data_IF_261338127648
#
_entry.id   IF_261338127648
#
_cell.length_a   1.000
_cell.length_b   1.000
_cell.length_c   1.000
_cell.angle_alpha   90.00
_cell.angle_beta   90.00
_cell.angle_gamma   90.00
#
_symmetry.space_group_name_H-M   'P 1'
#
loop_
_entity.id
_entity.type
_entity.pdbx_description
1 polymer ?
#
# COMPACT_ATOMS: atom_id res chain seq x y z
N UNK A 1 -15.27 3.72 -17.77
CA UNK A 1 -14.79 2.69 -16.92
C UNK A 1 -13.87 1.71 -18.33
N UNK A 2 -12.40 1.57 -17.72
CA UNK A 2 -12.05 0.74 -18.96
C UNK A 2 -11.11 -0.59 -18.26
N UNK A 3 -10.59 -1.72 -18.78
CA UNK A 3 -10.19 -2.68 -18.35
C UNK A 3 -8.80 -2.17 -18.70
N UNK A 4 -7.48 -2.53 -17.63
CA UNK A 4 -6.49 -1.92 -18.23
C UNK A 4 -5.50 -3.29 -18.35
N UNK A 5 -5.79 -4.11 -17.65
CA UNK A 5 -5.34 -5.28 -17.21
C UNK A 5 -5.73 -6.63 -16.65
N UNK A 6 -5.39 -7.54 -16.65
CA UNK A 6 -5.88 -8.52 -15.48
C UNK A 6 -7.10 -8.60 -14.35
N UNK A 7 -7.03 -8.33 -13.24
CA UNK A 7 -8.04 -7.93 -12.64
C UNK A 7 -7.79 -6.35 -12.20
N UNK A 8 -6.97 -5.47 -13.31
CA UNK A 8 -7.20 -4.20 -13.20
C UNK A 8 -8.24 -2.98 -13.82
N UNK A 9 -9.06 -2.10 -13.18
CA UNK A 9 -9.67 -1.80 -14.03
C UNK A 9 -9.99 -0.42 -13.58
N UNK A 10 -9.60 0.75 -14.45
CA UNK A 10 -9.67 2.29 -14.34
C UNK A 10 -11.33 2.92 -14.85
N UNK A 11 -11.89 3.63 -13.65
CA UNK A 11 -13.12 4.94 -13.50
C UNK A 11 -12.53 6.15 -14.08
N UNK A 12 -13.18 6.59 -14.70
CA UNK A 12 -13.16 7.93 -15.22
C UNK A 12 -14.71 8.71 -14.73
N UNK A 13 -14.12 9.46 -13.91
CA UNK A 13 -15.09 10.51 -13.43
C UNK A 13 -15.16 11.48 -13.77
N UNK A 14 -15.73 12.00 -14.19
CA UNK A 14 -15.74 13.72 -15.21
C UNK A 14 -16.70 14.40 -14.44
N UNK A 15 -16.38 15.73 -14.39
CA UNK A 15 -17.08 16.89 -13.97
C UNK A 15 -17.55 16.99 -13.17
N UNK A 16 -16.98 16.05 -11.52
CA UNK A 16 -16.38 16.18 -10.03
C UNK A 16 -16.02 17.19 -9.73
N UNK A 17 -17.18 17.89 -8.67
CA UNK A 17 -16.53 19.23 -8.07
C UNK A 17 -16.00 19.54 -6.98
N UNK A 18 -16.46 18.10 -6.52
CA UNK A 18 -15.36 18.01 -4.64
C UNK A 18 -15.20 16.71 -4.51
N UNK A 19 -14.19 16.64 -3.60
CA UNK A 19 -13.55 15.11 -3.25
C UNK A 19 -14.65 14.19 -3.05
N UNK A 20 -15.27 15.03 -1.79
CA UNK A 20 -16.67 13.95 -1.14
C UNK A 20 -17.13 12.81 -2.03
N UNK A 21 -17.29 13.09 -3.50
CA UNK A 21 -17.95 12.77 -4.67
C UNK A 21 -17.33 11.07 -4.95
N UNK A 22 -15.91 11.64 -5.07
CA UNK A 22 -15.35 10.66 -5.35
C UNK A 22 -15.33 9.11 -4.41
N UNK A 23 -14.91 9.35 -3.02
CA UNK A 23 -15.06 9.03 -2.14
C UNK A 23 -16.34 8.30 -2.18
N UNK A 24 -17.18 9.00 -2.03
CA UNK A 24 -19.22 8.36 -1.94
C UNK A 24 -18.83 6.74 -3.15
N UNK A 25 -18.67 7.28 -4.43
CA UNK A 25 -18.77 6.20 -5.64
C UNK A 25 -17.84 5.10 -5.47
N UNK A 26 -16.61 5.28 -4.67
CA UNK A 26 -15.45 4.04 -3.51
C UNK A 26 -16.06 3.08 -2.96
N UNK A 27 -16.53 4.04 -1.53
CA UNK A 27 -17.94 3.37 -0.67
C UNK A 27 -18.49 2.50 -1.63
N UNK A 28 -19.58 3.13 -2.54
CA UNK A 28 -20.69 2.54 -3.34
C UNK A 28 -20.05 1.35 -4.19
N UNK A 29 -19.39 1.48 -4.67
CA UNK A 29 -18.55 0.07 -5.17
C UNK A 29 -18.23 -0.50 -4.11
N UNK A 30 -17.37 -0.41 -3.28
CA UNK A 30 -17.22 -1.05 -2.00
C UNK A 30 -17.92 -2.19 -1.38
N UNK A 31 -19.30 -0.57 -1.21
CA UNK A 31 -20.33 -1.75 -0.81
C UNK A 31 -20.94 -3.06 -1.85
N UNK A 32 -20.59 -2.90 -2.99
CA UNK A 32 -21.45 -4.07 -3.95
C UNK A 32 -20.53 -5.50 -3.60
N UNK A 33 -19.12 -5.04 -3.46
CA UNK A 33 -18.18 -6.60 -3.07
C UNK A 33 -18.20 -6.90 -1.80
N UNK A 34 -19.32 -6.46 -1.16
CA UNK A 34 -19.94 -7.24 0.26
C UNK A 34 -20.82 -8.57 0.22
N UNK A 35 -21.48 -8.57 -0.49
CA UNK A 35 -22.68 -9.58 -0.87
C UNK A 35 -21.46 -10.64 -2.09
N UNK A 36 -21.72 -11.91 -2.01
CA UNK A 36 -21.34 -12.48 -3.15
C UNK A 36 -21.82 -12.40 -4.26
N UNK A 37 -20.72 -12.71 -5.07
CA UNK A 37 -21.57 -12.58 -6.64
C UNK A 37 -21.88 -14.18 -7.38
N UNK A 38 -23.49 -14.35 -7.65
CA UNK A 38 -23.19 -15.65 -8.31
C UNK A 38 -22.82 -16.35 -9.76
N UNK A 39 -21.96 -16.29 -10.10
CA UNK A 39 -22.22 -16.65 -11.21
C UNK A 39 -21.90 -18.40 -11.40
N UNK A 40 -22.68 -18.54 -12.46
CA UNK A 40 -23.18 -19.85 -13.19
C UNK A 40 -23.49 -20.48 -11.68
N UNK A 41 -24.58 -20.56 -10.99
CA UNK A 41 -24.92 -20.97 -9.86
C UNK A 41 -24.15 -21.07 -8.41
N UNK A 42 -22.55 -20.66 -8.55
CA UNK A 42 -21.68 -20.62 -7.46
C UNK A 42 -21.80 -19.07 -6.90
N UNK A 43 -21.52 -18.78 -5.97
CA UNK A 43 -21.17 -17.58 -4.99
C UNK A 43 -19.85 -17.64 -4.70
N UNK A 44 -19.65 -16.60 -5.06
CA UNK A 44 -17.98 -16.04 -5.50
C UNK A 44 -17.96 -14.93 -4.23
N UNK A 45 -16.91 -14.75 -3.07
CA UNK A 45 -16.88 -13.73 -2.54
C UNK A 45 -15.56 -13.59 -3.43
N UNK A 46 -15.71 -11.77 -3.60
CA UNK A 46 -13.75 -11.37 -4.49
C UNK A 46 -14.00 -10.08 -3.46
N UNK A 47 -12.97 -9.08 -3.42
CA UNK A 47 -12.82 -7.82 -2.42
C UNK A 47 -12.05 -6.97 -3.99
N UNK A 48 -12.83 -5.20 -3.77
CA UNK A 48 -11.39 -4.63 -4.10
C UNK A 48 -10.96 -3.51 -3.36
N UNK A 49 -9.56 -2.73 -4.14
CA UNK A 49 -8.93 -2.61 -3.38
C UNK A 49 -8.82 -0.97 -4.49
N UNK A 50 -9.66 0.68 -3.89
CA UNK A 50 -9.26 1.19 -5.09
C UNK A 50 -8.58 2.94 -4.87
N UNK A 51 -8.23 3.04 -5.42
CA UNK A 51 -6.53 4.33 -5.31
C UNK A 51 -7.44 5.50 -5.95
N UNK A 52 -7.55 6.50 -5.63
CA UNK A 52 -8.34 7.83 -6.03
C UNK A 52 -7.36 8.73 -6.13
N UNK A 53 -7.71 9.59 -7.14
CA UNK A 53 -7.00 10.81 -7.52
C UNK A 53 -7.38 11.42 -8.38
N UNK A 54 -7.36 12.99 -8.22
CA UNK A 54 -8.18 13.76 -8.57
C UNK A 54 -7.17 14.79 -9.66
N UNK A 55 -7.64 14.91 -10.58
CA UNK A 55 -6.99 15.56 -11.68
C UNK A 55 -6.79 17.06 -11.59
N UNK A 56 -5.63 17.59 -10.91
CA UNK A 56 -5.35 19.14 -10.14
C UNK A 56 -4.33 19.66 -11.66
N UNK A 57 -4.37 20.91 -11.17
CA UNK A 57 -3.57 21.69 -12.47
C UNK A 57 -2.44 21.21 -12.96
N UNK A 58 -1.77 20.33 -11.69
CA UNK A 58 -0.61 19.50 -11.79
C UNK A 58 0.15 18.18 -12.75
N UNK A 59 -1.08 18.18 -13.29
CA UNK A 59 -0.93 16.36 -14.34
C UNK A 59 -0.48 17.59 -15.95
N UNK A 60 0.34 16.65 -16.57
CA UNK A 60 0.73 16.91 -17.67
C UNK A 60 0.61 16.28 -18.58
N UNK A 61 1.10 14.59 -17.70
CA UNK A 61 0.78 13.64 -18.71
C UNK A 61 -0.32 12.85 -17.64
N UNK A 62 -0.89 11.87 -18.99
CA UNK A 62 -1.72 10.95 -18.40
C UNK A 62 -1.39 9.86 -17.46
N UNK A 63 -0.17 9.33 -17.81
CA UNK A 63 0.26 8.02 -17.40
C UNK A 63 1.02 8.35 -15.74
N UNK A 64 1.38 9.66 -15.76
CA UNK A 64 1.66 10.37 -14.18
C UNK A 64 0.53 9.89 -13.23
N UNK A 65 -0.59 10.37 -13.77
CA UNK A 65 -1.73 10.15 -13.16
C UNK A 65 -2.42 8.45 -12.66
N UNK A 66 -2.13 8.09 -13.63
CA UNK A 66 -2.58 6.69 -13.65
C UNK A 66 -1.12 5.94 -12.52
N UNK A 67 -0.22 6.11 -12.21
CA UNK A 67 0.78 5.81 -11.41
C UNK A 67 0.62 6.13 -10.41
N UNK A 68 0.50 7.08 -10.09
CA UNK A 68 0.04 7.63 -8.83
C UNK A 68 -1.27 7.20 -8.31
N UNK A 69 -2.17 6.79 -8.73
CA UNK A 69 -3.83 6.21 -8.92
C UNK A 69 -3.01 4.71 -8.35
N UNK A 70 -2.59 4.20 -8.99
CA UNK A 70 -1.75 2.55 -8.83
C UNK A 70 -1.01 2.26 -7.35
N UNK A 71 -0.34 3.91 -7.12
CA UNK A 71 0.34 3.91 -6.09
C UNK A 71 -0.71 3.98 -5.09
N UNK A 72 -1.74 4.63 -4.94
CA UNK A 72 -2.43 4.77 -3.52
C UNK A 72 -3.29 3.40 -3.55
N UNK A 73 -3.72 2.77 -4.77
CA UNK A 73 -4.10 1.43 -4.63
C UNK A 73 -3.32 0.70 -4.19
N UNK A 74 -2.25 0.77 -4.22
CA UNK A 74 -1.49 -0.36 -3.47
C UNK A 74 -1.40 -0.14 -2.28
N UNK A 75 -1.52 0.82 -1.54
CA UNK A 75 -1.56 1.27 -0.19
C UNK A 75 -3.20 0.69 0.15
N UNK A 76 -4.12 1.13 -0.31
CA UNK A 76 -5.58 0.27 0.16
C UNK A 76 -5.29 -0.68 -0.14
N UNK A 77 -4.56 -1.94 -0.45
CA UNK A 77 -4.04 -3.14 -0.59
C UNK A 77 -3.47 -3.52 0.80
N UNK A 78 -2.48 -3.01 0.91
CA UNK A 78 -1.40 -2.82 2.41
C UNK A 78 -2.85 -2.77 3.55
N UNK A 79 -3.05 -1.46 3.66
CA UNK A 79 -4.04 -1.34 4.44
C UNK A 79 -5.08 -2.12 4.97
N UNK A 80 -5.37 -3.67 4.08
CA UNK A 80 -5.99 -4.32 4.94
C UNK A 80 -7.60 -4.70 3.63
N UNK A 81 -7.01 -4.35 2.45
CA UNK A 81 -7.87 -4.59 1.46
C UNK A 81 -9.30 -4.44 1.84
N UNK A 82 -10.36 -4.40 0.92
CA UNK A 82 -11.56 -4.29 0.57
C UNK A 82 -11.77 -2.80 1.12
N UNK A 83 -10.67 -1.43 1.12
CA UNK A 83 -10.36 -0.09 1.34
C UNK A 83 -10.60 0.40 0.09
N UNK A 84 -10.61 2.02 -0.02
CA UNK A 84 -9.95 2.77 -1.06
C UNK A 84 -9.30 3.80 0.31
N UNK A 85 -8.41 4.48 -0.61
CA UNK A 85 -7.34 5.38 -0.34
C UNK A 85 -7.56 6.17 -1.53
N UNK A 86 -7.35 7.55 -1.15
CA UNK A 86 -7.13 9.24 -1.98
C UNK A 86 -5.54 9.18 -1.97
N UNK A 87 -5.13 9.87 -2.89
CA UNK A 87 -4.05 10.66 -3.07
C UNK A 87 -4.26 11.92 -2.86
N UNK A 88 -2.78 12.33 -2.11
CA UNK A 88 -2.42 13.33 -1.40
C UNK A 88 -0.38 13.70 -1.43
N UNK A 89 -0.12 14.46 -1.60
CA UNK A 89 1.28 14.94 -1.91
C UNK A 89 2.09 14.34 -0.84
N UNK A 90 1.64 14.17 0.14
CA UNK A 90 2.98 13.87 0.97
C UNK A 90 2.42 11.81 1.08
N UNK A 91 1.64 11.26 0.63
CA UNK A 91 1.27 10.21 0.06
C UNK A 91 2.39 9.70 -0.87
N UNK A 92 2.81 10.71 -2.06
CA UNK A 92 3.81 10.04 -2.75
C UNK A 92 5.22 9.99 -2.37
N UNK A 93 5.88 10.90 -1.00
CA UNK A 93 6.64 10.80 -0.72
C UNK A 93 6.58 9.46 0.20
N UNK A 94 5.70 9.41 0.71
CA UNK A 94 5.72 7.62 1.63
C UNK A 94 5.91 6.33 0.92
N UNK A 95 4.84 6.48 -0.63
CA UNK A 95 5.02 5.21 -1.12
C UNK A 95 6.38 5.71 -2.53
N UNK A 96 7.11 6.08 -2.84
CA UNK A 96 8.44 6.53 -3.35
C UNK A 96 9.79 6.08 -1.74
N UNK A 97 9.10 5.93 -0.99
CA UNK A 97 10.12 5.58 0.99
C UNK A 97 10.30 4.23 1.05
N UNK A 98 9.18 3.69 0.38
CA UNK A 98 8.64 2.14 0.64
C UNK A 98 9.35 1.33 -0.62
N UNK A 99 9.30 1.84 -1.60
CA UNK A 99 9.78 1.35 -3.08
C UNK A 99 11.39 1.29 -2.70
N UNK A 100 12.04 2.27 -2.12
CA UNK A 100 13.29 2.65 -1.89
C UNK A 100 13.67 1.82 -1.36
N UNK A 101 12.92 0.92 -0.39
CA UNK A 101 12.88 0.47 1.20
C UNK A 101 13.21 -0.81 0.60
N UNK A 102 12.28 -1.16 -0.07
CA UNK A 102 12.17 -2.38 -0.58
C UNK A 102 13.26 -3.17 -1.81
N UNK A 103 13.77 -2.05 -2.49
CA UNK A 103 14.77 -2.30 -3.16
C UNK A 103 15.94 -1.98 -2.52
N UNK A 104 16.13 -1.12 -1.64
CA UNK A 104 17.40 -1.06 -0.53
C UNK A 104 17.53 -2.05 0.19
N UNK A 105 16.48 -3.23 0.74
CA UNK A 105 16.40 -4.21 1.74
C UNK A 105 16.89 -5.66 1.05
N UNK A 106 16.48 -5.65 -0.51
CA UNK A 106 16.51 -6.71 -1.60
C UNK A 106 18.47 -6.87 -1.60
N UNK A 107 18.87 -5.69 -1.96
CA UNK A 107 20.61 -5.13 -2.03
C UNK A 107 21.20 -5.38 -0.97
N UNK A 108 20.13 -4.79 0.24
CA UNK A 108 20.88 -5.46 1.61
C UNK A 108 21.30 -6.73 1.75
N UNK A 109 20.36 -7.87 1.60
CA UNK A 109 20.52 -9.09 1.43
C UNK A 109 22.04 -9.31 0.78
N UNK A 110 21.90 -8.84 -0.31
CA UNK A 110 23.25 -9.51 -1.30
C UNK A 110 24.46 -8.90 -0.90
N UNK A 111 24.35 -7.91 0.13
CA UNK A 111 25.90 -7.45 0.28
C UNK A 111 25.64 -7.61 2.00
N UNK A 112 24.99 -8.65 2.42
CA UNK A 112 25.51 -9.14 3.79
C UNK A 112 25.20 -7.83 4.71
N UNK A 113 24.40 -7.11 4.79
CA UNK A 113 24.27 -5.64 5.22
C UNK A 113 23.55 -6.03 6.51
N UNK A 114 22.70 -7.22 7.02
CA UNK A 114 22.33 -7.35 8.21
C UNK A 114 22.96 -8.01 9.32
N UNK A 115 22.95 -6.74 10.64
CA UNK A 115 23.20 -7.93 11.49
C UNK A 115 22.50 -8.42 12.48
N UNK A 116 22.35 -9.43 13.45
CA UNK A 116 21.82 -9.85 14.33
C UNK A 116 21.79 -9.50 15.74
N UNK A 117 21.24 -8.73 16.53
CA UNK A 117 21.28 -8.68 17.47
C UNK A 117 20.76 -9.44 19.08
N UNK A 118 20.91 -9.97 19.63
CA UNK A 118 20.45 -10.84 21.02
C UNK A 118 19.81 -9.78 21.84
N UNK A 119 18.30 -9.69 22.53
CA UNK A 119 18.03 -9.18 23.16
C UNK A 119 17.69 -10.27 24.50
N UNK A 120 18.02 -10.27 25.80
CA UNK A 120 17.94 -11.33 26.83
C UNK A 120 16.67 -11.62 27.27
N UNK A 121 16.11 -12.39 27.34
CA UNK A 121 14.74 -12.93 28.21
C UNK A 121 15.07 -13.02 29.68
N UNK A 122 14.72 -12.65 30.95
CA UNK A 122 15.37 -12.84 32.07
C UNK A 122 14.26 -13.35 32.94
N UNK A 123 14.18 -14.59 33.64
CA UNK A 123 13.22 -15.00 34.52
C UNK A 123 12.95 -13.89 35.57
N UNK A 124 12.25 -13.52 35.84
CA UNK A 124 11.67 -13.01 37.47
C UNK A 124 11.66 -13.32 38.32
N UNK A 125 11.67 -15.14 38.29
CA UNK A 125 11.84 -15.30 39.57
C UNK A 125 13.17 -16.09 39.97
N UNK A 126 14.02 -16.01 39.45
CA UNK A 126 15.34 -16.16 39.67
C UNK A 126 16.54 -15.49 39.06
N UNK A 127 16.13 -14.06 38.31
CA UNK A 127 17.01 -13.29 37.51
C UNK A 127 18.18 -13.70 36.62
N UNK A 128 17.69 -15.15 36.03
CA UNK A 128 18.26 -16.01 35.11
C UNK A 128 17.73 -15.41 33.60
N UNK A 129 19.04 -15.65 32.27
CA UNK A 129 18.76 -15.57 31.35
C UNK A 129 18.08 -16.88 31.40
N UNK A 130 16.60 -17.07 30.28
CA UNK A 130 16.00 -18.17 29.90
C UNK A 130 15.80 -18.24 28.44
N UNK A 131 16.16 -17.19 27.73
CA UNK A 131 15.91 -17.43 26.13
C UNK A 131 16.46 -15.92 25.84
N UNK A 132 16.70 -16.12 24.10
CA UNK A 132 16.94 -14.63 23.37
C UNK A 132 16.66 -14.40 22.43
N UNK A 133 15.70 -13.14 22.01
CA UNK A 133 15.51 -12.68 20.69
C UNK A 133 16.19 -12.39 20.05
N UNK A 134 16.42 -12.78 18.89
CA UNK A 134 17.00 -12.69 17.47
C UNK A 134 16.46 -11.04 16.61
N UNK A 135 16.83 -9.99 16.80
CA UNK A 135 16.55 -8.80 16.61
C UNK A 135 17.49 -8.53 14.94
N UNK A 136 16.72 -8.29 14.12
CA UNK A 136 17.38 -8.29 12.67
C UNK A 136 17.98 -6.10 12.68
N UNK A 137 19.51 -6.06 12.38
CA UNK A 137 19.37 -4.44 12.32
C UNK A 137 20.19 -4.75 11.16
N UNK A 138 19.76 -3.87 10.41
CA UNK A 138 20.03 -3.20 9.08
C UNK A 138 20.76 -1.84 9.09
N UNK A 139 22.40 -2.40 9.26
CA UNK A 139 22.63 -0.70 9.23
C UNK A 139 22.77 0.06 7.39
N UNK A 140 21.68 0.59 7.51
CA UNK A 140 21.59 1.73 6.77
C UNK A 140 22.64 2.93 6.96
N UNK A 141 23.95 2.87 6.10
CA UNK A 141 24.43 3.98 6.26
C UNK A 141 23.49 5.22 5.68
N UNK A 142 22.40 6.51 6.31
CA UNK A 142 21.73 7.34 6.81
C UNK A 142 22.60 8.17 5.31
N UNK A 143 22.79 8.02 4.54
CA UNK A 143 22.84 9.26 3.43
C UNK A 143 21.50 10.41 3.93
N UNK A 144 22.26 11.50 4.46
CA UNK A 144 21.73 12.40 4.99
C UNK A 144 21.35 13.01 3.50
N UNK A 145 20.01 13.08 2.69
CA UNK A 145 19.34 13.62 1.88
C UNK A 145 19.65 15.37 2.67
N UNK A 146 20.57 16.21 1.96
CA UNK A 146 20.45 17.35 2.25
C UNK A 146 19.55 18.19 1.32
#
# INVERSE_FOLDING_TARGET
IARFGGDEFVILLYGIKERSYAKMVAEKILANFKEPFCLDGNNVLTSASIGIVLSEEYYERAEDFLRDADTVMYRAKTNGRSSYAMFDKEMHAYVVNILQMEAGLRQAVVNNEFEIYYQPIISLADDKIIASECLIRWEQVFRRIR
#
